data_IF_416214919285
#
_entry.id   IF_416214919285
#
_cell.length_a   1.000
_cell.length_b   1.000
_cell.length_c   1.000
_cell.angle_alpha   90.00
_cell.angle_beta   90.00
_cell.angle_gamma   90.00
#
_symmetry.space_group_name_H-M   'P 1'
#
loop_
_entity.id
_entity.type
_entity.pdbx_description
1 polymer ?
#
# COMPACT_ATOMS: atom_id res chain seq x y z
N UNK A 1 -55.12 56.41 35.11
CA UNK A 1 -54.13 57.52 35.73
C UNK A 1 -53.18 56.58 36.87
N UNK A 2 -51.74 57.38 36.30
CA UNK A 2 -50.79 56.61 36.94
C UNK A 2 -49.90 56.17 36.99
N UNK A 3 -48.93 56.44 36.09
CA UNK A 3 -47.17 55.37 36.21
C UNK A 3 -46.94 55.61 37.56
N UNK A 4 -45.56 54.34 37.99
CA UNK A 4 -44.80 54.40 38.85
C UNK A 4 -43.76 53.82 37.87
N UNK A 5 -42.82 54.21 37.53
CA UNK A 5 -41.56 54.17 36.53
C UNK A 5 -40.42 53.76 37.89
N UNK A 6 -39.69 52.37 37.76
CA UNK A 6 -38.85 52.26 38.56
C UNK A 6 -37.73 52.12 37.46
N UNK A 7 -36.46 53.40 37.76
CA UNK A 7 -34.98 53.59 37.00
C UNK A 7 -34.45 52.29 37.51
N UNK A 8 -33.28 52.22 36.75
CA UNK A 8 -32.35 51.19 36.89
C UNK A 8 -31.02 51.78 36.37
N UNK A 9 -29.95 52.16 37.12
CA UNK A 9 -29.40 52.77 36.63
C UNK A 9 -28.15 51.85 36.29
N UNK A 10 -27.14 52.42 35.30
CA UNK A 10 -26.03 52.08 34.50
C UNK A 10 -24.40 53.00 34.79
N UNK A 11 -23.57 51.72 35.35
CA UNK A 11 -21.89 51.95 35.31
C UNK A 11 -21.89 50.78 36.63
N UNK A 12 -21.78 49.87 36.86
CA UNK A 12 -19.72 49.60 36.39
C UNK A 12 -19.71 48.23 35.62
N UNK A 13 -19.18 47.79 34.57
CA UNK A 13 -17.60 47.47 34.13
C UNK A 13 -17.13 45.82 34.95
N UNK A 14 -17.09 45.44 33.99
CA UNK A 14 -15.83 44.02 34.20
C UNK A 14 -16.77 42.60 33.84
N UNK A 15 -16.28 43.02 32.66
CA UNK A 15 -16.20 41.08 31.78
C UNK A 15 -16.63 39.65 31.80
N UNK A 16 -17.66 39.66 30.88
CA UNK A 16 -18.30 38.28 30.88
C UNK A 16 -16.65 37.13 30.83
N UNK A 17 -16.61 36.86 32.03
CA UNK A 17 -15.70 34.91 31.92
C UNK A 17 -16.26 33.72 31.67
N UNK A 18 -16.74 33.96 30.02
CA UNK A 18 -16.63 32.56 29.59
C UNK A 18 -15.86 31.35 30.05
N UNK A 19 -16.30 30.37 30.99
CA UNK A 19 -15.59 29.56 30.93
C UNK A 19 -15.40 28.80 29.48
N UNK A 20 -14.05 29.11 28.73
CA UNK A 20 -13.63 28.58 27.54
C UNK A 20 -13.19 26.68 28.61
N UNK A 21 -13.52 25.62 27.95
CA UNK A 21 -12.86 24.50 27.43
C UNK A 21 -13.72 23.53 27.23
N UNK A 22 -14.27 23.36 26.31
CA UNK A 22 -13.59 22.24 25.47
C UNK A 22 -13.86 20.60 25.99
N UNK A 23 -14.71 20.09 25.78
CA UNK A 23 -14.41 18.24 25.73
C UNK A 23 -14.78 17.94 25.08
N UNK A 24 -15.46 17.77 23.71
CA UNK A 24 -15.98 17.76 22.43
C UNK A 24 -14.45 16.97 21.79
N UNK A 25 -13.47 17.06 21.92
CA UNK A 25 -12.28 16.68 21.54
C UNK A 25 -12.21 15.36 21.45
N UNK A 26 -12.69 14.00 22.48
CA UNK A 26 -12.77 13.48 22.08
C UNK A 26 -13.33 12.08 22.07
N UNK A 27 -14.08 12.49 20.98
CA UNK A 27 -14.45 11.91 19.88
C UNK A 27 -14.23 11.42 18.63
N UNK A 28 -13.11 12.01 18.01
CA UNK A 28 -12.21 12.21 16.79
C UNK A 28 -11.23 11.08 16.64
N UNK A 29 -10.99 10.76 18.38
CA UNK A 29 -9.61 9.63 18.25
C UNK A 29 -9.41 8.48 18.63
N UNK A 30 -10.33 7.80 18.12
CA UNK A 30 -11.05 6.16 18.19
C UNK A 30 -11.68 5.71 17.25
N UNK A 31 -11.90 6.39 15.90
CA UNK A 31 -12.19 5.45 14.78
C UNK A 31 -11.64 5.16 13.71
N UNK A 32 -10.75 5.51 13.84
CA UNK A 32 -9.39 5.28 12.95
C UNK A 32 -9.34 3.80 12.83
N UNK A 33 -10.84 3.06 12.86
CA UNK A 33 -11.12 2.03 11.72
C UNK A 33 -10.13 1.24 10.98
N UNK A 34 -9.95 0.14 11.63
CA UNK A 34 -8.72 -0.87 10.47
C UNK A 34 -9.13 -1.11 9.41
N UNK A 35 -8.59 -0.39 8.43
CA UNK A 35 -8.73 0.14 6.95
C UNK A 35 -8.78 -1.29 6.37
N UNK A 36 -10.31 -1.92 5.85
CA UNK A 36 -10.77 -2.84 5.27
C UNK A 36 -9.80 -2.87 3.77
N UNK A 37 -8.46 -3.46 3.81
CA UNK A 37 -7.77 -3.38 2.67
C UNK A 37 -8.81 -3.86 1.27
N UNK A 38 -9.14 -2.83 0.55
CA UNK A 38 -10.50 -2.85 -0.37
C UNK A 38 -9.80 -3.48 -2.28
N UNK A 39 -9.83 -4.73 -1.91
CA UNK A 39 -9.05 -5.12 -3.04
C UNK A 39 -9.39 -5.64 -4.21
N UNK A 40 -10.67 -4.54 -4.49
CA UNK A 40 -11.47 -4.45 -5.97
C UNK A 40 -10.90 -3.01 -5.92
N UNK A 41 -10.85 -2.20 -5.60
CA UNK A 41 -10.15 -0.93 -5.70
C UNK A 41 -8.44 -1.38 -6.00
N UNK A 42 -7.85 -1.60 -5.19
CA UNK A 42 -6.40 -2.34 -5.59
C UNK A 42 -6.47 -2.42 -7.02
N UNK A 43 -7.29 -3.60 -7.50
CA UNK A 43 -7.05 -4.22 -8.98
C UNK A 43 -7.64 -3.70 -9.84
N UNK A 44 -8.46 -2.49 -9.41
CA UNK A 44 -9.25 -1.36 -10.56
C UNK A 44 -7.88 -0.74 -10.65
N UNK A 45 -7.10 -0.15 -10.09
CA UNK A 45 -6.18 0.67 -9.75
C UNK A 45 -4.94 -0.08 -10.69
N UNK A 46 -4.63 -1.26 -10.71
CA UNK A 46 -3.64 -1.87 -11.62
C UNK A 46 -4.05 -1.78 -13.15
N UNK A 47 -5.66 -2.23 -13.01
CA UNK A 47 -5.83 -2.28 -14.69
C UNK A 47 -6.46 -0.84 -15.06
N UNK A 48 -6.34 0.22 -14.28
CA UNK A 48 -6.25 1.48 -15.24
C UNK A 48 -4.44 1.53 -15.52
N UNK A 49 -3.60 1.85 -14.57
CA UNK A 49 -2.32 2.02 -14.78
C UNK A 49 -1.11 1.08 -15.25
N UNK A 50 -1.63 -0.18 -15.53
CA UNK A 50 -0.98 -1.14 -15.91
C UNK A 50 0.25 -1.08 -17.29
N UNK A 51 -0.27 -0.43 -17.85
CA UNK A 51 0.50 -0.05 -18.94
C UNK A 51 0.13 1.54 -19.37
N UNK A 52 -0.01 2.47 -18.45
CA UNK A 52 -0.11 3.87 -18.60
C UNK A 52 0.37 4.54 -16.76
N UNK A 53 1.36 4.83 -16.47
CA UNK A 53 1.78 4.93 -15.45
C UNK A 53 0.83 6.17 -14.49
N UNK A 54 0.67 6.30 -13.27
CA UNK A 54 -0.50 7.32 -12.91
C UNK A 54 0.80 8.57 -12.81
N UNK A 55 0.61 10.03 -13.16
CA UNK A 55 1.35 10.94 -13.15
C UNK A 55 1.39 11.85 -11.90
N UNK A 56 0.68 11.36 -10.94
CA UNK A 56 0.46 12.04 -10.11
C UNK A 56 1.87 11.38 -9.15
N UNK A 57 2.19 10.18 -9.53
CA UNK A 57 3.35 9.17 -8.76
C UNK A 57 4.56 9.43 -10.07
N UNK A 58 6.55 9.42 -8.80
CA UNK A 58 7.30 9.18 -10.14
C UNK A 58 7.70 7.90 -10.92
N UNK A 59 8.14 7.74 -11.39
CA UNK A 59 8.09 6.49 -12.36
C UNK A 59 9.09 6.37 -12.84
N UNK A 60 9.45 4.99 -12.05
CA UNK A 60 10.96 4.38 -12.42
C UNK A 60 11.50 3.29 -13.74
N UNK A 61 10.53 3.32 -14.58
CA UNK A 61 10.77 2.28 -15.19
C UNK A 61 11.52 2.43 -16.73
N UNK A 62 12.48 1.52 -16.89
CA UNK A 62 13.67 2.17 -17.66
C UNK A 62 13.46 1.01 -19.22
N UNK A 63 13.14 1.57 -20.33
CA UNK A 63 12.47 0.58 -21.01
C UNK A 63 13.77 -0.54 -21.71
N UNK A 64 12.78 -1.58 -21.55
CA UNK A 64 13.47 -3.05 -21.24
C UNK A 64 14.43 -3.09 -20.08
N UNK A 65 14.40 -2.52 -18.96
CA UNK A 65 15.08 -2.89 -17.63
C UNK A 65 13.82 -3.07 -16.49
N UNK A 66 12.48 -2.81 -16.62
CA UNK A 66 12.02 -1.58 -15.67
C UNK A 66 12.32 -1.28 -14.67
N UNK A 67 11.79 -1.53 -12.87
CA UNK A 67 12.05 -1.28 -12.10
C UNK A 67 10.96 -0.48 -11.70
N UNK A 68 9.75 -0.34 -12.08
CA UNK A 68 8.66 0.44 -11.25
C UNK A 68 8.06 -0.31 -10.51
N UNK A 69 8.35 -1.92 -10.47
CA UNK A 69 7.17 -2.93 -10.03
C UNK A 69 6.93 -2.40 -8.43
N UNK A 70 7.77 -2.42 -7.85
CA UNK A 70 7.39 -1.94 -6.31
C UNK A 70 6.59 -0.64 -6.46
N UNK A 71 6.85 0.29 -6.82
CA UNK A 71 6.41 1.68 -6.76
C UNK A 71 4.82 1.30 -7.09
N UNK A 72 4.55 0.91 -8.50
CA UNK A 72 3.52 0.47 -8.68
C UNK A 72 2.42 -0.52 -8.10
N UNK A 73 2.92 -1.10 -7.61
CA UNK A 73 1.65 -2.15 -6.39
C UNK A 73 2.24 -1.33 -5.22
N UNK A 74 2.88 -0.79 -4.92
CA UNK A 74 2.39 0.47 -3.83
C UNK A 74 1.43 0.95 -4.00
N UNK A 75 1.14 1.81 -4.99
CA UNK A 75 0.14 2.14 -5.23
C UNK A 75 -1.26 1.77 -5.64
N UNK A 76 -0.81 0.36 -6.13
CA UNK A 76 -2.26 -0.15 -6.30
C UNK A 76 -2.62 -0.45 -4.55
N UNK A 77 -1.96 -0.81 -3.65
CA UNK A 77 -2.45 -1.29 -2.20
C UNK A 77 -2.57 -0.03 -1.75
N UNK A 78 -2.08 1.58 -1.81
CA UNK A 78 -2.50 2.44 -1.52
C UNK A 78 -3.68 3.12 -2.18
N UNK A 79 -4.37 2.59 -3.28
CA UNK A 79 -5.80 2.91 -3.81
C UNK A 79 -6.49 1.81 -3.35
N UNK A 80 -5.79 0.44 -2.94
CA UNK A 80 -6.73 -0.24 -2.02
C UNK A 80 -7.16 -0.17 -0.49
N UNK A 81 -6.82 1.30 0.08
CA UNK A 81 -7.49 1.63 0.62
C UNK A 81 -6.67 1.27 2.01
N UNK A 82 -5.01 0.96 1.79
CA UNK A 82 -3.97 0.84 2.53
C UNK A 82 -3.31 1.91 3.32
N UNK A 83 -3.30 1.98 4.82
CA UNK A 83 -3.24 3.48 4.89
C UNK A 83 -1.37 3.40 5.12
N UNK A 84 -1.03 4.72 4.96
CA UNK A 84 0.42 4.97 5.11
C UNK A 84 0.82 4.63 6.32
N UNK A 85 2.08 4.09 6.16
CA UNK A 85 3.34 4.33 7.53
C UNK A 85 4.17 5.43 7.58
N UNK A 86 3.54 6.79 8.29
CA UNK A 86 4.24 8.21 7.44
C UNK A 86 5.45 7.91 9.19
N UNK A 87 6.89 8.49 8.61
CA UNK A 87 7.51 8.53 9.51
C UNK A 87 8.62 10.35 9.11
N UNK A 88 9.73 10.55 9.73
CA UNK A 88 10.32 11.40 9.33
C UNK A 88 10.97 11.72 8.29
N UNK A 89 11.30 12.29 6.93
CA UNK A 89 11.37 12.61 6.48
C UNK A 89 12.80 11.90 5.63
N UNK A 90 14.17 12.43 7.01
CA UNK A 90 15.65 11.78 6.97
C UNK A 90 15.59 10.04 7.54
N UNK A 91 14.03 9.66 7.25
CA UNK A 91 14.22 7.88 7.85
C UNK A 91 13.60 7.86 6.34
N UNK A 92 13.28 8.19 5.62
CA UNK A 92 12.34 7.72 3.89
C UNK A 92 13.44 5.68 3.98
N UNK A 93 14.72 5.88 4.02
CA UNK A 93 15.26 4.06 3.96
C UNK A 93 14.64 2.72 4.41
N UNK A 94 14.01 3.64 6.14
CA UNK A 94 13.73 2.80 7.38
C UNK A 94 12.64 1.59 6.73
N UNK A 95 12.83 0.48 7.29
CA UNK A 95 11.89 -0.45 7.12
C UNK A 95 10.00 -0.31 7.61
N UNK A 96 10.01 0.48 8.39
CA UNK A 96 9.09 0.65 9.49
C UNK A 96 7.80 1.37 8.98
N UNK A 97 8.42 2.39 7.94
CA UNK A 97 7.45 3.37 7.21
C UNK A 97 7.31 2.75 5.58
N UNK A 98 6.24 3.31 5.20
CA UNK A 98 5.90 3.53 3.75
C UNK A 98 4.83 4.00 3.32
N UNK A 99 5.23 4.99 2.67
CA UNK A 99 4.95 6.25 1.58
C UNK A 99 5.50 7.27 0.55
N UNK A 100 4.85 7.44 -0.09
CA UNK A 100 4.89 8.28 -1.44
C UNK A 100 3.83 9.80 -0.94
N UNK A 101 4.96 10.71 -0.72
CA UNK A 101 4.47 11.88 -0.72
C UNK A 101 3.75 13.06 -1.79
N UNK A 102 3.18 13.80 -2.02
CA UNK A 102 2.60 14.20 -3.05
C UNK A 102 3.89 15.05 -4.12
N UNK A 103 4.05 15.77 -4.64
CA UNK A 103 5.22 15.93 -5.35
C UNK A 103 6.51 15.57 -5.08
N UNK A 104 6.73 14.17 -4.74
CA UNK A 104 7.84 13.25 -5.04
C UNK A 104 8.17 12.95 -6.02
N UNK A 105 9.91 12.97 -6.76
CA UNK A 105 10.38 12.42 -7.93
C UNK A 105 10.94 11.48 -8.08
N UNK A 106 11.47 10.92 -9.08
CA UNK A 106 12.78 9.99 -9.25
C UNK A 106 13.60 10.27 -8.06
N UNK A 107 14.30 10.98 -7.82
CA UNK A 107 15.75 11.38 -7.23
C UNK A 107 15.12 11.42 -5.46
N UNK A 108 16.10 10.36 -5.01
CA UNK A 108 15.82 9.94 -3.62
C UNK A 108 16.07 10.99 -3.00
N UNK A 109 17.32 12.30 -2.72
CA UNK A 109 17.68 13.08 -2.51
C UNK A 109 15.97 14.25 -1.73
N UNK A 110 15.17 14.00 -2.62
CA UNK A 110 13.47 14.90 -1.95
C UNK A 110 13.39 13.94 -0.51
N UNK A 111 13.89 12.90 -0.62
CA UNK A 111 13.22 12.38 0.81
C UNK A 111 11.73 12.06 0.78
N UNK A 112 11.23 12.26 -0.22
CA UNK A 112 9.64 12.22 -0.48
C UNK A 112 8.66 10.94 -1.00
N UNK A 113 9.75 9.99 -0.91
CA UNK A 113 9.35 8.50 -1.13
C UNK A 113 10.24 7.64 0.03
N UNK A 114 9.87 6.61 0.19
CA UNK A 114 10.70 5.53 1.15
C UNK A 114 10.68 4.30 0.48
N UNK A 115 11.81 3.90 0.42
CA UNK A 115 12.82 2.76 -0.02
C UNK A 115 11.56 1.71 -0.20
N UNK A 116 11.19 1.50 0.75
CA UNK A 116 10.14 0.37 0.99
C UNK A 116 8.51 0.57 0.22
N UNK A 117 8.62 1.32 -0.42
CA UNK A 117 7.39 2.54 -1.63
C UNK A 117 7.94 1.59 -2.80
N UNK A 118 9.26 1.93 -3.14
CA UNK A 118 9.72 1.67 -4.52
C UNK A 118 10.67 0.61 -4.94
N UNK A 119 11.39 0.07 -3.94
CA UNK A 119 12.48 -1.29 -4.14
C UNK A 119 11.65 -2.58 -3.04
N UNK A 120 12.69 -3.65 -4.43
CA UNK A 120 11.62 -5.10 -3.94
C UNK A 120 12.02 -5.34 -2.11
N UNK A 121 13.02 -5.45 -2.04
CA UNK A 121 13.76 -5.53 -1.15
C UNK A 121 13.29 -4.77 0.28
N UNK A 122 13.45 -3.32 0.15
CA UNK A 122 12.54 -2.55 1.13
C UNK A 122 11.20 -3.22 1.46
N UNK A 123 10.61 -3.45 0.34
CA UNK A 123 9.18 -3.73 0.13
C UNK A 123 8.92 -5.08 1.13
N UNK A 124 9.60 -5.81 0.78
CA UNK A 124 9.66 -7.32 1.65
C UNK A 124 9.95 -6.86 2.88
N UNK A 125 11.01 -6.44 3.64
CA UNK A 125 11.10 -5.88 5.12
C UNK A 125 10.04 -5.28 5.92
N UNK A 126 9.18 -4.27 4.96
CA UNK A 126 8.12 -3.46 5.70
C UNK A 126 6.95 -4.40 5.69
N UNK A 127 6.22 -5.81 4.51
CA UNK A 127 5.30 -6.07 4.08
C UNK A 127 5.54 -7.59 4.47
N UNK A 128 6.53 -7.83 4.88
CA UNK A 128 6.46 -9.80 5.64
C UNK A 128 6.14 -9.43 7.00
N UNK A 129 6.13 -8.28 7.38
CA UNK A 129 5.85 -7.50 8.72
C UNK A 129 3.92 -7.24 9.35
N UNK A 130 3.74 -6.95 8.20
CA UNK A 130 2.41 -5.78 7.98
C UNK A 130 1.30 -6.67 7.46
N UNK A 131 1.54 -7.90 6.07
CA UNK A 131 0.42 -8.72 5.64
C UNK A 131 -0.36 -9.32 6.97
N UNK A 132 -1.10 -9.42 6.41
CA UNK A 132 -2.25 -10.54 7.41
C UNK A 132 -1.40 -12.17 7.19
N UNK A 133 -1.27 -12.33 6.73
CA UNK A 133 0.37 -13.67 6.07
C UNK A 133 1.06 -13.47 5.45
N UNK A 134 2.36 -14.30 5.73
CA UNK A 134 3.32 -13.83 4.59
C UNK A 134 3.90 -14.97 4.68
N UNK A 135 4.58 -15.96 3.75
CA UNK A 135 5.33 -17.15 3.32
C UNK A 135 6.21 -16.97 2.08
N UNK A 136 6.70 -17.81 2.17
CA UNK A 136 8.31 -18.37 1.04
C UNK A 136 8.27 -19.80 0.50
N UNK A 137 7.82 -20.18 -0.46
CA UNK A 137 7.50 -21.32 -1.00
C UNK A 137 8.65 -21.46 -2.32
N UNK A 138 9.12 -23.07 -2.21
CA UNK A 138 9.78 -23.02 -3.72
C UNK A 138 8.94 -23.99 -4.58
N UNK A 139 8.97 -23.50 -5.81
CA UNK A 139 8.15 -23.78 -7.18
C UNK A 139 7.64 -25.06 -6.64
N UNK A 140 8.59 -26.35 -6.43
CA UNK A 140 8.01 -27.34 -6.73
C UNK A 140 6.95 -27.87 -5.31
N UNK A 141 7.33 -27.09 -3.99
CA UNK A 141 5.80 -27.19 -3.53
C UNK A 141 4.70 -26.80 -3.46
N UNK A 142 4.68 -25.86 -4.35
CA UNK A 142 3.82 -24.96 -4.95
C UNK A 142 2.88 -25.75 -5.48
N UNK A 143 3.93 -26.09 -6.74
CA UNK A 143 3.38 -27.35 -7.85
C UNK A 143 2.63 -28.09 -7.12
N UNK A 144 3.24 -29.37 -6.22
CA UNK A 144 2.33 -30.53 -5.92
C UNK A 144 1.07 -29.77 -4.59
N UNK A 145 1.02 -28.56 -4.27
CA UNK A 145 0.27 -28.11 -3.48
C UNK A 145 -0.73 -26.92 -4.44
N UNK A 146 -0.90 -27.29 -5.79
CA UNK A 146 -1.26 -26.03 -6.36
C UNK A 146 -2.92 -25.91 -6.31
N UNK A 147 -3.82 -27.04 -5.75
CA UNK A 147 -4.84 -27.38 -5.82
C UNK A 147 -5.79 -25.73 -4.48
N UNK A 148 -4.53 -26.31 -3.13
CA UNK A 148 -4.34 -25.26 -2.26
C UNK A 148 -4.42 -23.93 -2.03
N UNK A 149 -3.63 -23.92 -2.89
CA UNK A 149 -3.37 -22.31 -3.72
C UNK A 149 -4.31 -21.34 -4.57
N UNK A 150 -5.01 -22.17 -5.49
CA UNK A 150 -6.34 -21.68 -5.46
C UNK A 150 -6.91 -21.31 -4.78
N UNK A 151 -7.11 -22.30 -3.31
CA UNK A 151 -7.98 -21.50 -2.46
C UNK A 151 -8.03 -20.66 -1.85
N UNK A 152 -6.41 -20.42 -1.51
CA UNK A 152 -5.90 -20.08 -0.63
C UNK A 152 -5.88 -18.14 -0.93
N UNK A 153 -5.28 -18.35 -2.34
CA UNK A 153 -5.13 -17.00 -3.13
C UNK A 153 -6.17 -16.08 -3.39
N UNK A 154 -6.19 -14.40 -3.89
CA UNK A 154 -7.02 -14.02 -3.51
C UNK A 154 -6.59 -12.66 -4.55
N UNK A 155 -7.52 -11.96 -5.34
CA UNK A 155 -7.16 -10.96 -5.97
C UNK A 155 -6.66 -10.00 -5.00
N UNK A 156 -6.00 -9.14 -5.27
CA UNK A 156 -5.07 -7.99 -4.30
C UNK A 156 -4.42 -8.56 -3.07
N UNK A 157 -4.11 -9.82 -3.51
CA UNK A 157 -2.58 -10.39 -2.51
C UNK A 157 -1.39 -9.92 -3.45
N UNK A 158 -0.24 -9.73 -2.72
CA UNK A 158 0.82 -9.72 -3.53
C UNK A 158 1.78 -10.77 -3.77
N UNK A 159 2.64 -10.91 -4.90
CA UNK A 159 3.80 -11.85 -4.69
C UNK A 159 5.26 -10.98 -5.15
N UNK A 160 6.25 -11.72 -4.92
CA UNK A 160 7.46 -11.27 -5.09
C UNK A 160 8.18 -12.06 -5.61
N UNK A 161 9.21 -12.06 -6.54
CA UNK A 161 9.74 -13.48 -7.37
C UNK A 161 11.12 -13.16 -6.81
N UNK A 162 11.95 -13.86 -6.40
CA UNK A 162 13.33 -14.02 -6.15
C UNK A 162 14.59 -14.53 -6.62
N UNK A 163 15.45 -13.41 -6.64
CA UNK A 163 16.65 -14.52 -7.63
C UNK A 163 16.91 -15.85 -6.54
N UNK A 164 17.88 -16.73 -7.10
CA UNK A 164 18.73 -17.74 -6.08
C UNK A 164 18.73 -17.78 -4.77
N UNK A 165 19.57 -16.77 -4.66
CA UNK A 165 19.81 -16.48 -3.31
C UNK A 165 18.59 -15.67 -2.27
N UNK A 166 18.00 -16.20 -2.58
CA UNK A 166 16.67 -15.86 -1.62
C UNK A 166 16.39 -13.75 -2.42
N UNK A 167 16.64 -13.15 -2.08
CA UNK A 167 16.80 -11.72 -2.77
C UNK A 167 15.54 -11.41 -3.45
N UNK A 168 14.22 -10.72 -2.82
CA UNK A 168 13.39 -10.13 -3.82
C UNK A 168 13.58 -9.53 -4.81
N UNK A 169 13.61 -9.28 -6.55
CA UNK A 169 13.26 -8.89 -7.83
C UNK A 169 12.39 -8.08 -8.30
N UNK A 170 11.44 -8.80 -7.65
CA UNK A 170 9.95 -8.45 -8.78
C UNK A 170 8.97 -8.34 -7.91
N UNK A 171 8.18 -7.52 -7.82
CA UNK A 171 6.60 -7.19 -6.99
C UNK A 171 5.32 -7.20 -8.04
N UNK A 172 4.45 -8.02 -7.58
CA UNK A 172 2.93 -8.02 -8.30
C UNK A 172 1.91 -8.18 -7.97
N UNK A 173 1.05 -8.00 -8.17
CA UNK A 173 -0.28 -7.81 -7.87
C UNK A 173 -1.56 -9.07 -8.10
N UNK A 174 -1.81 -10.17 -7.53
CA UNK A 174 -2.95 -11.17 -8.04
C UNK A 174 -4.41 -9.94 -8.63
N UNK A 175 -4.60 -9.94 -9.88
CA UNK A 175 -5.59 -9.46 -10.29
C UNK A 175 -6.73 -10.09 -11.02
N UNK A 176 -6.46 -11.45 -11.16
CA UNK A 176 -7.78 -11.92 -11.58
C UNK A 176 -7.42 -13.48 -11.28
N UNK A 177 -8.33 -14.56 -10.54
CA UNK A 177 -8.15 -15.82 -10.73
C UNK A 177 -9.07 -15.99 -12.34
N UNK A 178 -8.26 -16.94 -12.77
CA UNK A 178 -8.84 -18.00 -14.43
C UNK A 178 -8.88 -19.64 -13.45
N UNK A 179 -9.42 -19.96 -13.95
CA UNK A 179 -9.69 -21.45 -13.80
C UNK A 179 -8.71 -22.69 -13.39
N UNK A 180 -7.75 -22.58 -13.33
CA UNK A 180 -6.84 -23.28 -12.76
C UNK A 180 -5.52 -22.02 -12.77
N UNK A 181 -5.67 -20.87 -12.61
CA UNK A 181 -4.51 -20.07 -12.85
C UNK A 181 -4.38 -19.01 -12.19
N UNK A 182 -3.67 -17.74 -11.86
CA UNK A 182 -3.75 -16.03 -11.37
C UNK A 182 -2.91 -15.45 -12.28
N UNK A 183 -3.92 -14.48 -12.66
CA UNK A 183 -3.19 -13.49 -13.67
C UNK A 183 -2.92 -12.50 -12.50
N UNK A 184 -1.17 -11.78 -12.38
CA UNK A 184 -0.58 -10.80 -12.19
C UNK A 184 -0.57 -9.71 -13.11
N UNK A 185 -0.38 -8.49 -12.36
CA UNK A 185 -0.11 -7.19 -12.68
C UNK A 185 1.26 -6.60 -12.57
N UNK A 186 2.04 -6.05 -13.21
CA UNK A 186 3.22 -5.49 -12.74
C UNK A 186 3.43 -4.68 -14.11
N UNK A 187 4.25 -3.72 -13.63
CA UNK A 187 5.40 -2.26 -14.60
C UNK A 187 6.89 -3.02 -14.99
N UNK A 188 6.96 -4.29 -14.84
CA UNK A 188 8.38 -5.05 -15.58
C UNK A 188 7.81 -5.09 -16.73
N UNK A 189 8.07 -4.45 -17.68
CA UNK A 189 7.46 -5.57 -19.21
C UNK A 189 6.21 -5.31 -19.16
N UNK A 190 5.04 -4.17 -18.71
CA UNK A 190 3.97 -3.90 -18.31
C UNK A 190 2.92 -5.18 -18.77
N UNK A 191 2.26 -5.81 -17.58
CA UNK A 191 1.40 -6.66 -17.52
C UNK A 191 0.28 -6.62 -16.88
N UNK A 192 -0.57 -7.12 -17.24
CA UNK A 192 -1.84 -6.85 -16.55
C UNK A 192 -2.77 -8.78 -16.31
N UNK A 193 -2.03 -9.79 -17.04
CA UNK A 193 -2.33 -11.00 -17.61
C UNK A 193 -1.16 -12.41 -17.35
N UNK A 194 -0.12 -11.56 -17.03
CA UNK A 194 1.11 -12.46 -16.35
C UNK A 194 0.58 -14.28 -15.56
N UNK A 195 0.49 -14.88 -16.37
CA UNK A 195 0.26 -16.09 -15.40
C UNK A 195 1.41 -16.72 -14.07
N UNK A 196 0.32 -16.29 -13.06
CA UNK A 196 1.67 -17.34 -12.02
C UNK A 196 1.71 -18.48 -11.89
N UNK A 197 1.08 -19.71 -12.26
CA UNK A 197 1.32 -20.75 -12.40
C UNK A 197 2.46 -21.32 -13.21
N UNK A 198 2.07 -20.82 -14.67
CA UNK A 198 3.44 -20.63 -15.53
C UNK A 198 4.55 -20.24 -15.02
N UNK A 199 4.39 -18.93 -14.61
CA UNK A 199 5.79 -18.50 -13.61
C UNK A 199 6.60 -19.17 -12.76
N UNK A 200 5.54 -19.95 -11.82
CA UNK A 200 6.65 -20.92 -10.99
C UNK A 200 6.69 -22.20 -11.84
N UNK A 201 6.14 -22.48 -12.54
CA UNK A 201 7.00 -23.61 -13.97
C UNK A 201 8.58 -23.08 -14.16
N UNK A 202 8.11 -22.04 -14.65
CA UNK A 202 9.64 -21.78 -14.85
C UNK A 202 10.78 -21.48 -14.00
N UNK A 203 10.59 -21.40 -12.82
CA UNK A 203 11.07 -21.38 -11.40
C UNK A 203 11.95 -22.95 -11.17
N UNK A 204 11.14 -23.54 -11.70
CA UNK A 204 11.71 -25.14 -11.25
C UNK A 204 12.95 -25.16 -11.76
N UNK A 205 13.91 -26.30 -10.62
CA UNK A 205 15.67 -26.25 -10.26
C UNK A 205 15.72 -24.97 -10.59
N UNK A 206 15.75 -23.54 -10.79
CA UNK A 206 16.44 -22.59 -10.50
C UNK A 206 16.69 -22.32 -8.89
N UNK A 207 16.52 -22.61 -7.89
CA UNK A 207 16.79 -22.10 -6.95
C UNK A 207 15.76 -20.93 -6.33
N UNK A 208 14.84 -20.18 -7.32
CA UNK A 208 14.09 -19.72 -7.04
C UNK A 208 12.90 -20.01 -6.34
N UNK A 209 12.68 -18.36 -5.53
CA UNK A 209 11.20 -18.96 -4.95
C UNK A 209 10.30 -17.65 -5.20
N UNK A 210 9.20 -18.26 -4.63
CA UNK A 210 7.64 -17.44 -4.68
C UNK A 210 7.64 -16.43 -3.07
N UNK A 211 7.71 -15.51 -3.09
CA UNK A 211 6.98 -14.90 -1.58
C UNK A 211 5.51 -14.42 -2.01
N UNK A 212 4.77 -14.49 -0.86
CA UNK A 212 3.58 -14.47 -0.95
C UNK A 212 2.92 -13.11 0.29
N UNK A 213 2.42 -12.81 0.02
CA UNK A 213 1.79 -11.58 1.22
C UNK A 213 0.56 -11.28 0.78
N UNK A 214 -0.54 -12.02 1.68
CA UNK A 214 -2.08 -12.25 1.62
C UNK A 214 -2.21 -10.62 2.60
N UNK A 215 -3.18 -9.84 1.98
CA UNK A 215 -3.15 -8.57 2.97
C UNK A 215 -4.75 -8.70 3.38
#
# INVERSE_FOLDING_TARGET
>A
MKKKRVTFSLRDLIIATFPRKSSQAKSRQSLAKQSRYNREAAVAYAYRHWNNPNRAYPFFGDPGEGGDCTNFISQCLFAGGMPWVEGPLERFTWATYWWCKPGATDRDGDRRITLTWKVASAFHNHWSKRATDYSIHSPEEMIAQWPQWLEKLWRGDVIQLTLPEGRPYHTLLVVKKVEQDFHLAAHTYDTIDRSLYGTIQSFVGTGRKIMIYRI
#
